data_IF_088245544847
#
_entry.id   IF_088245544847
#
_cell.length_a   1.000
_cell.length_b   1.000
_cell.length_c   1.000
_cell.angle_alpha   90.00
_cell.angle_beta   90.00
_cell.angle_gamma   90.00
#
_symmetry.space_group_name_H-M   'P 1'
#
loop_
_entity.id
_entity.type
_entity.pdbx_description
1 polymer ?
#
# COMPACT_ATOMS: atom_id res chain seq x y z
N UNK A 1 19.38 -10.65 19.56
CA UNK A 1 19.28 -10.29 17.77
C UNK A 1 17.77 -9.94 17.55
N UNK A 2 18.28 -8.68 16.82
CA UNK A 2 17.00 -7.20 16.91
C UNK A 2 16.14 -8.26 15.57
N UNK A 3 15.12 -7.92 15.18
CA UNK A 3 13.75 -8.13 14.37
C UNK A 3 13.78 -7.45 13.21
N UNK A 4 14.58 -7.50 12.10
CA UNK A 4 14.92 -6.66 10.97
C UNK A 4 14.21 -7.31 9.40
N UNK A 5 14.65 -6.27 8.40
CA UNK A 5 14.12 -6.65 7.22
C UNK A 5 14.92 -7.56 6.95
N UNK A 6 16.80 -8.22 7.16
CA UNK A 6 17.36 -8.63 6.82
C UNK A 6 17.49 -9.53 7.52
N UNK A 7 17.12 -9.72 8.65
CA UNK A 7 17.06 -11.14 9.36
C UNK A 7 15.87 -11.96 8.89
N UNK A 8 14.32 -11.46 8.80
CA UNK A 8 13.59 -11.95 8.06
C UNK A 8 13.73 -12.20 6.64
N UNK A 9 14.65 -11.76 5.52
CA UNK A 9 15.07 -12.23 4.91
C UNK A 9 16.23 -13.52 4.73
N UNK A 10 16.34 -13.29 5.54
CA UNK A 10 17.61 -14.55 5.64
C UNK A 10 17.08 -15.82 6.14
N UNK A 11 16.40 -15.32 7.26
CA UNK A 11 15.23 -16.71 7.58
C UNK A 11 13.78 -17.18 6.55
N UNK A 12 13.59 -16.26 5.64
CA UNK A 12 12.72 -16.65 4.35
C UNK A 12 13.46 -17.71 3.63
N UNK A 13 14.76 -17.61 3.38
CA UNK A 13 16.05 -17.72 2.22
C UNK A 13 16.31 -19.36 2.86
N UNK A 14 16.55 -19.52 4.53
CA UNK A 14 16.87 -20.44 4.96
C UNK A 14 15.70 -21.95 4.99
N UNK A 15 14.47 -20.93 5.22
CA UNK A 15 13.54 -22.05 5.46
C UNK A 15 12.17 -22.01 4.16
N UNK A 16 12.60 -21.55 2.91
CA UNK A 16 11.85 -21.56 2.06
C UNK A 16 11.23 -22.65 1.14
N UNK A 17 11.84 -23.67 1.47
CA UNK A 17 11.58 -25.52 1.49
C UNK A 17 10.72 -25.91 2.25
N UNK A 18 11.29 -25.37 3.66
CA UNK A 18 10.20 -26.06 4.62
C UNK A 18 9.53 -25.61 5.52
N UNK A 19 9.01 -24.62 5.30
CA UNK A 19 8.00 -23.64 5.67
C UNK A 19 6.76 -23.78 4.79
N UNK A 20 5.44 -23.85 5.14
CA UNK A 20 4.27 -24.12 4.36
C UNK A 20 3.95 -22.71 4.82
N UNK A 21 3.62 -22.02 3.40
CA UNK A 21 2.30 -20.25 3.55
C UNK A 21 1.67 -20.02 4.74
N UNK A 22 1.24 -20.83 4.94
CA UNK A 22 0.53 -20.92 6.49
C UNK A 22 1.46 -20.33 7.81
N UNK A 23 2.50 -20.79 7.94
CA UNK A 23 3.60 -20.35 9.01
C UNK A 23 4.04 -19.63 8.99
N UNK A 24 4.19 -18.88 7.47
CA UNK A 24 4.66 -17.24 7.34
C UNK A 24 3.48 -16.56 7.99
N UNK A 25 1.99 -16.86 7.53
CA UNK A 25 1.40 -16.10 8.02
C UNK A 25 1.44 -16.10 9.46
N UNK A 26 1.74 -16.87 10.07
CA UNK A 26 1.57 -17.08 11.60
C UNK A 26 2.15 -16.00 11.69
N UNK A 27 3.47 -15.93 11.38
CA UNK A 27 4.70 -15.28 11.77
C UNK A 27 4.47 -13.65 11.53
N UNK A 28 3.86 -13.70 10.49
CA UNK A 28 3.30 -11.97 10.14
C UNK A 28 2.58 -12.04 10.91
N UNK A 29 1.02 -12.50 11.37
CA UNK A 29 0.11 -12.16 12.49
C UNK A 29 0.89 -11.30 13.86
N UNK A 30 2.10 -12.11 13.94
CA UNK A 30 2.62 -12.06 15.52
C UNK A 30 4.20 -10.59 15.32
N UNK A 31 4.05 -10.32 14.22
CA UNK A 31 4.62 -9.10 14.17
C UNK A 31 3.79 -7.62 14.12
N UNK A 32 2.95 -7.94 13.41
CA UNK A 32 1.14 -6.94 13.29
C UNK A 32 1.01 -6.94 14.76
N UNK A 33 0.73 -8.33 15.78
CA UNK A 33 0.40 -7.90 17.17
C UNK A 33 1.47 -7.17 18.07
N UNK A 34 2.56 -7.91 18.04
CA UNK A 34 3.75 -6.91 18.52
C UNK A 34 3.65 -5.60 18.05
N UNK A 35 3.50 -5.08 16.68
CA UNK A 35 3.84 -3.92 16.29
C UNK A 35 2.02 -2.83 16.91
N UNK A 36 1.19 -3.43 17.23
CA UNK A 36 -0.25 -2.92 17.82
C UNK A 36 0.12 -2.71 19.51
N UNK A 37 1.04 -3.53 19.75
CA UNK A 37 1.67 -3.18 21.30
C UNK A 37 2.54 -1.91 21.42
N UNK A 38 3.83 -1.87 20.82
CA UNK A 38 4.85 -1.23 20.60
C UNK A 38 4.52 -0.03 20.24
N UNK A 39 5.21 0.99 21.15
CA UNK A 39 4.72 2.72 20.28
C UNK A 39 5.70 3.13 19.52
N UNK A 40 5.23 3.95 18.83
CA UNK A 40 6.12 4.25 17.73
C UNK A 40 7.31 5.07 17.69
N UNK A 41 7.80 4.96 18.57
CA UNK A 41 9.15 5.48 19.41
C UNK A 41 9.95 4.59 19.38
N UNK A 42 9.80 3.31 19.66
CA UNK A 42 10.60 2.50 19.89
C UNK A 42 11.62 1.58 18.69
N UNK A 43 12.73 1.69 19.23
CA UNK A 43 13.85 1.00 18.23
C UNK A 43 13.66 -0.51 17.41
N UNK A 44 12.81 -1.11 18.19
CA UNK A 44 12.20 -2.39 17.07
C UNK A 44 11.10 -2.08 16.19
N UNK A 45 10.28 -0.93 16.37
CA UNK A 45 9.42 -0.60 15.43
C UNK A 45 9.93 -0.37 14.36
N UNK A 46 10.37 0.40 13.77
CA UNK A 46 11.10 0.17 12.53
C UNK A 46 11.65 -1.28 11.51
N UNK A 47 12.20 -1.92 12.53
CA UNK A 47 12.80 -3.17 11.77
C UNK A 47 11.64 -3.82 12.02
N UNK A 48 10.51 -4.08 12.72
CA UNK A 48 9.15 -4.89 12.37
C UNK A 48 8.44 -4.46 11.44
N UNK A 49 8.48 -3.36 10.79
CA UNK A 49 7.98 -3.09 9.49
C UNK A 49 8.43 -3.29 8.44
N UNK A 50 10.09 -3.60 8.40
CA UNK A 50 10.74 -3.53 7.44
C UNK A 50 10.34 -5.17 7.83
N UNK A 51 10.54 -6.13 8.46
CA UNK A 51 10.16 -7.53 8.29
C UNK A 51 8.68 -7.95 8.29
N UNK A 52 8.11 -7.55 8.16
CA UNK A 52 6.27 -7.15 7.74
C UNK A 52 6.34 -7.06 6.47
N UNK A 53 6.90 -6.40 6.04
CA UNK A 53 7.12 -5.84 4.70
C UNK A 53 7.69 -7.25 3.64
N UNK A 54 9.02 -7.62 4.25
CA UNK A 54 9.80 -8.88 3.36
C UNK A 54 8.40 -9.99 3.58
N UNK A 55 8.18 -10.51 4.85
CA UNK A 55 7.12 -11.14 4.57
C UNK A 55 6.39 -10.99 3.93
N UNK A 56 5.19 -9.85 3.80
CA UNK A 56 4.01 -9.67 2.92
C UNK A 56 4.58 -9.94 1.48
N UNK A 57 5.22 -9.12 0.62
CA UNK A 57 6.26 -9.71 -0.79
C UNK A 57 6.47 -10.90 -0.74
N UNK A 58 6.93 -11.46 0.15
CA UNK A 58 7.47 -13.56 0.15
C UNK A 58 5.93 -14.17 -0.35
N UNK A 59 4.92 -13.77 0.43
CA UNK A 59 3.50 -14.51 0.40
C UNK A 59 2.94 -13.86 -1.19
N UNK A 60 3.09 -12.58 -0.95
CA UNK A 60 2.46 -12.04 -3.06
C UNK A 60 3.31 -13.03 -3.87
N UNK A 61 4.40 -13.26 -3.77
CA UNK A 61 5.22 -13.90 -4.92
C UNK A 61 4.57 -15.25 -4.60
N UNK A 62 4.79 -15.93 -3.63
CA UNK A 62 4.03 -17.75 -3.85
C UNK A 62 2.37 -17.50 -4.41
N UNK A 63 1.75 -16.69 -4.00
CA UNK A 63 0.42 -16.35 -4.84
C UNK A 63 0.77 -16.25 -6.61
N UNK A 64 1.81 -15.46 -6.55
CA UNK A 64 1.85 -15.20 -8.40
C UNK A 64 1.80 -16.69 -8.73
N UNK A 65 3.19 -17.12 -8.07
CA UNK A 65 3.77 -18.60 -8.44
C UNK A 65 2.66 -19.43 -8.49
N UNK A 66 1.84 -19.59 -8.10
CA UNK A 66 0.75 -20.68 -7.47
C UNK A 66 -0.52 -20.69 -8.55
N UNK A 67 -0.89 -19.24 -9.23
CA UNK A 67 -1.22 -19.13 -10.21
C UNK A 67 -1.28 -19.76 -12.03
N UNK A 68 -1.94 -20.63 -12.03
CA UNK A 68 -1.24 -21.60 -13.13
C UNK A 68 -1.32 -20.39 -14.39
N UNK A 69 -0.20 -20.07 -15.03
CA UNK A 69 0.14 -19.54 -16.23
C UNK A 69 -0.68 -19.91 -17.31
N UNK A 70 -2.28 -19.34 -17.14
CA UNK A 70 -2.65 -18.91 -18.49
C UNK A 70 -1.61 -18.64 -19.46
N UNK A 71 -1.05 -19.64 -20.53
CA UNK A 71 -0.14 -19.59 -21.72
C UNK A 71 0.09 -18.68 -22.12
N UNK A 72 1.06 -18.21 -21.76
CA UNK A 72 1.42 -16.77 -22.41
C UNK A 72 3.02 -16.96 -23.10
N UNK A 73 3.19 -17.44 -24.67
CA UNK A 73 4.31 -17.77 -25.02
C UNK A 73 4.97 -16.28 -25.25
N UNK A 74 6.29 -16.64 -24.30
CA UNK A 74 7.30 -15.70 -24.32
C UNK A 74 8.08 -15.15 -25.65
N UNK A 75 7.03 -14.01 -25.95
CA UNK A 75 7.49 -12.66 -27.01
C UNK A 75 7.90 -11.39 -26.70
N UNK A 76 8.90 -10.84 -26.95
CA UNK A 76 9.32 -9.58 -25.73
C UNK A 76 8.21 -8.36 -26.83
N UNK A 77 7.58 -8.96 -28.27
CA UNK A 77 7.07 -7.72 -28.70
C UNK A 77 5.18 -7.67 -28.62
N UNK A 78 4.29 -8.44 -27.57
CA UNK A 78 3.26 -8.55 -27.92
C UNK A 78 2.48 -8.32 -26.43
N UNK A 79 3.35 -7.56 -25.79
CA UNK A 79 3.05 -6.46 -24.38
C UNK A 79 1.77 -5.60 -24.75
N UNK A 80 0.22 -6.02 -24.79
CA UNK A 80 -0.72 -5.40 -25.04
C UNK A 80 -0.72 -3.44 -24.72
N UNK A 81 -1.01 -2.78 -25.37
CA UNK A 81 -0.37 -1.39 -25.58
C UNK A 81 -1.57 -1.38 -24.41
N UNK A 82 -0.48 -0.16 -23.30
CA UNK A 82 -0.46 0.50 -22.16
C UNK A 82 -2.06 1.58 -22.70
N UNK A 83 -3.39 1.58 -22.05
CA UNK A 83 -4.58 1.92 -21.82
C UNK A 83 -4.04 3.44 -21.27
N UNK A 84 -3.78 4.12 -21.80
CA UNK A 84 -3.53 5.82 -21.48
C UNK A 84 -5.22 6.39 -21.51
N UNK A 85 -5.83 6.06 -21.63
CA UNK A 85 -7.53 6.45 -21.81
C UNK A 85 -7.44 7.29 -20.30
N UNK A 86 -7.94 8.48 -20.24
CA UNK A 86 -7.81 9.62 -18.79
C UNK A 86 -9.23 8.34 -18.30
N UNK A 87 -9.06 7.80 -16.69
CA UNK A 87 -9.86 7.46 -15.73
C UNK A 87 -11.18 7.65 -15.46
N UNK A 88 -11.10 9.23 -15.91
CA UNK A 88 -12.32 10.16 -15.93
C UNK A 88 -12.63 10.51 -17.32
N UNK A 89 -13.91 10.41 -17.65
CA UNK A 89 -14.34 11.44 -18.64
C UNK A 89 -13.85 12.84 -18.07
N UNK A 90 -13.39 13.63 -18.82
CA UNK A 90 -13.43 14.93 -19.03
C UNK A 90 -14.87 15.49 -19.18
N UNK A 91 -15.83 15.29 -18.29
CA UNK A 91 -17.26 16.21 -18.51
C UNK A 91 -16.64 17.50 -18.36
N UNK A 92 -16.52 18.22 -18.57
CA UNK A 92 -16.27 20.07 -18.24
C UNK A 92 -17.75 19.60 -17.34
N UNK A 93 -17.47 19.57 -16.12
CA UNK A 93 -18.05 20.17 -15.42
C UNK A 93 -18.47 21.64 -15.40
N UNK A 94 -19.41 22.17 -15.56
CA UNK A 94 -19.53 23.60 -15.62
C UNK A 94 -19.55 24.25 -14.03
N UNK A 95 -18.52 24.95 -14.48
CA UNK A 95 -18.02 25.21 -12.41
C UNK A 95 -18.72 26.91 -12.71
N UNK A 96 -19.61 26.34 -11.95
CA UNK A 96 -20.42 27.74 -11.82
C UNK A 96 -19.75 29.32 -11.60
N UNK A 97 -19.69 29.83 -12.78
CA UNK A 97 -18.82 30.83 -12.96
C UNK A 97 -19.32 32.21 -11.55
N UNK A 98 -18.85 32.12 -10.29
CA UNK A 98 -19.58 32.92 -9.46
C UNK A 98 -19.07 34.57 -9.72
N UNK A 99 -20.21 35.40 -9.96
CA UNK A 99 -19.25 37.01 -10.29
C UNK A 99 -18.56 37.13 -8.54
N UNK A 100 -17.59 37.95 -9.37
CA UNK A 100 -16.91 38.75 -8.01
C UNK A 100 -17.57 39.17 -6.64
N UNK A 101 -18.79 39.13 -6.85
CA UNK A 101 -19.91 39.97 -5.60
C UNK A 101 -20.25 38.89 -4.62
N UNK A 102 -20.84 37.62 -5.52
CA UNK A 102 -21.27 36.61 -4.84
C UNK A 102 -19.95 35.64 -4.34
N UNK A 103 -18.39 35.84 -5.07
CA UNK A 103 -17.35 35.11 -4.22
C UNK A 103 -17.27 36.03 -2.53
N UNK A 104 -17.26 37.14 -3.03
CA UNK A 104 -16.85 37.88 -1.67
C UNK A 104 -17.82 37.79 -0.80
N UNK A 105 -19.04 37.55 -1.04
CA UNK A 105 -20.45 36.94 0.27
C UNK A 105 -20.13 35.76 0.54
N UNK A 106 -19.69 34.65 -0.03
CA UNK A 106 -19.38 33.63 0.48
C UNK A 106 -17.90 33.51 1.58
N UNK A 107 -17.05 33.78 1.30
CA UNK A 107 -16.15 34.46 1.56
C UNK A 107 -16.47 35.22 3.04
N UNK A 108 -16.83 35.88 2.96
CA UNK A 108 -17.30 37.13 4.23
C UNK A 108 -18.17 35.91 5.01
N UNK A 109 -19.61 35.23 4.71
CA UNK A 109 -20.04 34.15 5.71
C UNK A 109 -19.25 33.11 6.14
N UNK A 110 -17.84 32.53 5.97
CA UNK A 110 -16.60 31.83 6.13
C UNK A 110 -16.45 32.94 6.84
N UNK A 111 -15.68 33.26 7.29
CA UNK A 111 -15.01 33.95 7.90
C UNK A 111 -15.67 34.60 9.08
N UNK A 112 -17.21 34.57 9.13
CA UNK A 112 -18.08 35.05 10.06
C UNK A 112 -17.94 33.40 11.04
N UNK A 113 -18.57 32.19 10.23
CA UNK A 113 -18.29 31.11 10.48
C UNK A 113 -17.37 30.65 11.38
N UNK A 114 -16.34 31.08 11.02
CA UNK A 114 -15.34 30.41 11.60
C UNK A 114 -14.92 31.62 13.21
N UNK A 115 -15.00 32.67 13.32
CA UNK A 115 -15.13 33.42 14.28
C UNK A 115 -16.05 33.04 15.39
N UNK A 116 -16.46 31.91 15.02
CA UNK A 116 -17.37 31.63 16.84
C UNK A 116 -16.63 30.17 17.40
N UNK A 117 -15.60 30.51 17.80
CA UNK A 117 -14.72 29.34 18.84
C UNK A 117 -13.94 30.11 19.86
#
# INVERSE_FOLDING_TARGET
>A
MATNGESARKWLEANQHKTSPERIRQIRDNIVTKLQQLDDTDHEHDGLLEALDVMDGHLLQLEQQSKPAAQSDSSPEDLPPLDYSPLVNHQEEVVPQLSAEEKQRRFQALLRKGKTQ
#
